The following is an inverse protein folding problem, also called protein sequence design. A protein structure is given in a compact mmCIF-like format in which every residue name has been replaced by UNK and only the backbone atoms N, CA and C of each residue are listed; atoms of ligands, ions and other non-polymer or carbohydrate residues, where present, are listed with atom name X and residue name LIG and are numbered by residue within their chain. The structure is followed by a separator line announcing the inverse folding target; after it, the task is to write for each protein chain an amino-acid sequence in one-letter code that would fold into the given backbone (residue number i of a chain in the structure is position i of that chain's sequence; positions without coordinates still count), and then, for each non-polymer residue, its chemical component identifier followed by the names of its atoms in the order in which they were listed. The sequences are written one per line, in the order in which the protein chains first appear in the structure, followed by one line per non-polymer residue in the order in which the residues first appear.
data_IF_385133425673
#
_entry.id   IF_385133425673
#
_cell.length_a   1.000
_cell.length_b   1.000
_cell.length_c   1.000
_cell.angle_alpha   90.00
_cell.angle_beta   90.00
_cell.angle_gamma   90.00
#
_symmetry.space_group_name_H-M   'P 1'
#
loop_
_entity.id
_entity.type
_entity.pdbx_description
1 polymer ?
#
# COMPACT_ATOMS: atom_id res chain seq x y z
N UNK A 1 8.34 8.67 -19.68
CA UNK A 1 6.83 8.65 -18.52
C UNK A 1 6.83 10.70 -19.09
N UNK A 2 5.76 10.47 -20.28
CA UNK A 2 5.85 11.33 -21.05
C UNK A 2 4.38 11.55 -20.53
N UNK A 3 3.82 13.25 -20.27
CA UNK A 3 2.40 13.08 -19.53
C UNK A 3 1.04 13.73 -20.40
N UNK A 4 1.68 13.52 -21.57
CA UNK A 4 0.73 13.80 -23.12
C UNK A 4 0.12 12.83 -23.48
N UNK A 5 0.16 11.15 -22.97
CA UNK A 5 -0.86 10.45 -22.76
C UNK A 5 -2.10 10.86 -22.51
N UNK A 6 -3.51 11.27 -23.18
CA UNK A 6 -4.49 12.33 -22.55
C UNK A 6 -5.18 11.46 -21.73
N UNK A 7 -5.92 12.72 -20.56
CA UNK A 7 -6.39 12.07 -19.52
C UNK A 7 -7.46 10.77 -19.88
N UNK A 8 -8.03 10.21 -21.04
CA UNK A 8 -8.30 9.08 -21.86
C UNK A 8 -7.50 7.78 -21.78
N UNK A 9 -6.20 8.12 -21.88
CA UNK A 9 -5.51 7.29 -22.95
C UNK A 9 -5.55 5.72 -21.80
N UNK A 10 -6.05 4.65 -22.15
CA UNK A 10 -6.03 3.81 -21.03
C UNK A 10 -4.82 3.02 -21.51
N UNK A 11 -4.09 2.63 -20.46
CA UNK A 11 -3.13 1.51 -20.72
C UNK A 11 -3.44 0.00 -20.57
N UNK A 12 -3.00 -0.94 -21.62
CA UNK A 12 -3.80 -2.50 -21.91
C UNK A 12 -2.40 -3.34 -21.38
N UNK A 13 -2.82 -4.17 -20.83
CA UNK A 13 -2.05 -5.79 -20.43
C UNK A 13 -2.14 -6.31 -21.02
N UNK A 14 -1.52 -7.25 -21.99
CA UNK A 14 -2.00 -8.63 -22.86
C UNK A 14 -1.32 -9.31 -22.22
N UNK A 15 -1.81 -10.77 -22.62
CA UNK A 15 -1.92 -12.04 -22.59
C UNK A 15 0.02 -12.22 -22.99
N UNK A 16 0.46 -11.51 -24.14
CA UNK A 16 2.05 -11.46 -24.29
C UNK A 16 2.86 -10.52 -23.11
N UNK A 17 2.23 -9.73 -22.76
CA UNK A 17 2.69 -9.42 -22.07
C UNK A 17 3.14 -9.99 -20.44
N UNK A 18 1.89 -10.40 -19.98
CA UNK A 18 2.19 -11.45 -19.14
C UNK A 18 2.47 -12.61 -19.38
N UNK A 19 2.75 -13.38 -20.67
CA UNK A 19 3.61 -14.75 -20.77
C UNK A 19 5.25 -14.11 -20.75
N UNK A 20 5.81 -13.11 -20.71
CA UNK A 20 6.99 -12.68 -21.14
C UNK A 20 7.14 -12.66 -19.46
N UNK A 21 6.52 -12.17 -18.64
CA UNK A 21 6.63 -12.02 -16.90
C UNK A 21 6.45 -12.98 -16.40
N UNK A 22 5.95 -14.35 -16.83
CA UNK A 22 5.91 -16.09 -16.71
C UNK A 22 7.43 -16.30 -17.18
N UNK A 23 7.78 -16.21 -18.08
CA UNK A 23 8.86 -16.20 -18.99
C UNK A 23 10.30 -15.65 -18.50
N UNK A 24 10.05 -14.47 -17.66
CA UNK A 24 11.13 -13.71 -16.78
C UNK A 24 11.40 -14.41 -15.34
N UNK A 25 9.83 -15.47 -15.19
CA UNK A 25 10.05 -16.62 -14.11
C UNK A 25 9.51 -16.14 -12.23
N UNK A 26 8.65 -14.72 -12.93
CA UNK A 26 7.42 -14.30 -11.73
C UNK A 26 6.32 -14.88 -12.08
N UNK A 27 5.74 -15.41 -10.60
CA UNK A 27 3.91 -16.14 -10.69
C UNK A 27 3.13 -15.31 -10.73
N UNK A 28 2.64 -15.03 -11.35
CA UNK A 28 1.52 -13.80 -11.57
C UNK A 28 0.59 -14.66 -11.49
N UNK A 29 0.30 -15.93 -11.17
CA UNK A 29 -1.13 -16.71 -10.28
C UNK A 29 -2.38 -16.87 -11.80
N UNK A 30 -1.52 -16.46 -12.69
CA UNK A 30 -2.33 -16.82 -13.82
C UNK A 30 -2.29 -17.68 -14.99
N UNK A 31 -3.20 -18.55 -15.51
CA UNK A 31 -2.41 -19.36 -16.58
C UNK A 31 -2.70 -19.14 -18.50
N UNK A 32 -1.42 -17.92 -18.67
CA UNK A 32 -1.55 -17.58 -19.68
C UNK A 32 -1.65 -18.61 -20.99
N UNK A 33 -1.08 -20.11 -20.68
CA UNK A 33 -1.29 -20.51 -21.99
C UNK A 33 -2.93 -21.29 -22.13
N UNK A 34 -3.85 -21.34 -21.04
CA UNK A 34 -4.97 -21.70 -21.66
C UNK A 34 -5.80 -20.69 -21.67
N UNK A 35 -4.99 -19.07 -21.35
CA UNK A 35 -6.17 -18.05 -21.52
C UNK A 35 -5.45 -16.86 -21.98
N UNK A 36 -5.40 -17.33 -23.71
CA UNK A 36 -4.35 -16.38 -24.39
C UNK A 36 -5.57 -15.29 -24.72
N UNK A 37 -6.56 -14.88 -24.69
CA UNK A 37 -6.97 -13.71 -24.60
C UNK A 37 -6.84 -12.52 -23.11
N UNK A 38 -6.72 -13.43 -22.60
CA UNK A 38 -6.55 -12.20 -20.77
C UNK A 38 -5.78 -10.51 -21.50
N UNK A 39 -6.53 -10.17 -21.25
CA UNK A 39 -6.46 -8.14 -21.59
C UNK A 39 -7.19 -7.79 -20.17
N UNK A 40 -5.90 -6.94 -19.70
CA UNK A 40 -6.08 -6.01 -18.40
C UNK A 40 -6.42 -4.58 -18.94
N UNK A 41 -7.25 -3.52 -18.86
CA UNK A 41 -6.97 -1.80 -19.06
C UNK A 41 -6.71 -1.17 -17.55
N UNK A 42 -5.59 0.25 -17.81
CA UNK A 42 -6.10 0.64 -16.87
C UNK A 42 -7.34 1.16 -16.06
N UNK A 43 -8.47 1.49 -17.17
CA UNK A 43 -9.64 1.39 -16.95
C UNK A 43 -9.99 0.16 -15.90
N UNK A 44 -10.17 -0.44 -16.24
CA UNK A 44 -10.23 -1.89 -15.21
C UNK A 44 -9.91 -1.40 -14.14
N UNK A 45 -9.02 -1.64 -14.02
CA UNK A 45 -7.41 -1.37 -13.00
C UNK A 45 -8.48 -0.09 -11.74
N UNK A 46 -8.63 0.60 -12.54
CA UNK A 46 -9.20 2.33 -11.87
C UNK A 46 -10.61 2.05 -11.31
N UNK A 47 -11.03 1.18 -11.81
CA UNK A 47 -12.75 0.95 -11.31
C UNK A 47 -12.97 -0.38 -10.21
N UNK A 48 -11.89 -1.24 -10.39
CA UNK A 48 -11.45 -2.11 -9.17
C UNK A 48 -11.28 -1.84 -8.46
N UNK A 49 -10.17 -0.44 -8.72
CA UNK A 49 -9.95 0.57 -7.35
C UNK A 49 -10.82 1.93 -6.57
N UNK A 50 -11.81 1.82 -7.45
CA UNK A 50 -12.11 3.30 -7.45
C UNK A 50 -13.24 3.71 -6.40
N UNK A 51 -14.07 2.75 -5.63
CA UNK A 51 -14.30 2.61 -4.75
C UNK A 51 -14.40 1.92 -3.22
N UNK A 52 -14.20 0.67 -3.74
CA UNK A 52 -13.92 -0.13 -1.95
C UNK A 52 -12.85 -0.34 -2.05
N UNK A 53 -11.60 0.34 -2.24
CA UNK A 53 -9.99 0.09 -2.00
C UNK A 53 -9.29 1.05 -0.75
N UNK A 54 -10.58 2.80 -0.74
CA UNK A 54 -10.06 3.62 -0.13
C UNK A 54 -10.14 3.41 1.10
N UNK A 55 -11.34 2.37 1.79
CA UNK A 55 -11.43 2.53 3.04
C UNK A 55 -11.06 1.42 3.62
N UNK A 56 -9.79 0.55 3.07
CA UNK A 56 -8.93 -0.45 3.52
C UNK A 56 -7.59 -0.05 4.24
N UNK A 57 -7.67 0.30 5.49
CA UNK A 57 -6.31 0.17 6.15
C UNK A 57 -5.52 0.99 7.11
N UNK A 58 -5.83 2.15 6.27
CA UNK A 58 -4.70 3.20 6.77
C UNK A 58 -5.60 3.57 8.16
N UNK A 59 -5.26 3.49 9.15
CA UNK A 59 -6.13 4.60 10.59
C UNK A 59 -5.60 5.91 9.99
N UNK A 60 -7.03 6.84 10.35
CA UNK A 60 -6.37 8.26 9.68
C UNK A 60 -5.40 9.20 10.78
N UNK A 61 -4.93 9.75 10.03
CA UNK A 61 -3.73 10.46 10.83
C UNK A 61 -3.38 10.78 12.44
N UNK A 62 -4.92 11.37 12.24
CA UNK A 62 -5.45 11.92 13.96
C UNK A 62 -5.40 10.49 14.80
N UNK A 63 -5.55 9.48 14.34
CA UNK A 63 -5.02 7.48 15.02
C UNK A 63 -4.05 7.77 15.64
N UNK A 64 -3.10 7.71 14.67
CA UNK A 64 -1.68 7.72 14.88
C UNK A 64 -1.63 8.28 15.57
N UNK A 65 -1.63 9.88 15.58
CA UNK A 65 -1.17 11.18 16.62
C UNK A 65 -1.77 10.83 17.99
N UNK A 66 -2.94 10.28 18.18
CA UNK A 66 -3.70 9.66 19.66
C UNK A 66 -2.63 8.53 20.50
N UNK A 67 -2.45 7.39 19.63
CA UNK A 67 -1.90 6.47 19.64
C UNK A 67 -0.17 6.70 20.47
N UNK A 68 0.41 7.86 19.71
CA UNK A 68 1.83 8.56 19.70
C UNK A 68 1.61 8.70 21.35
N UNK A 69 0.60 10.03 21.31
CA UNK A 69 0.08 11.13 22.13
C UNK A 69 0.12 9.59 23.76
N UNK A 70 -0.61 8.51 23.59
CA UNK A 70 -1.26 7.78 24.41
C UNK A 70 -0.09 7.13 25.18
N UNK A 71 0.87 6.79 24.30
CA UNK A 71 1.90 6.06 24.07
C UNK A 71 3.17 6.99 25.15
N UNK A 72 3.24 8.16 24.37
CA UNK A 72 4.57 8.87 24.87
C UNK A 72 4.03 9.16 26.18
N UNK A 73 2.60 9.87 26.57
CA UNK A 73 2.49 9.94 28.19
C UNK A 73 2.04 9.09 28.81
N UNK A 74 2.32 7.88 28.97
CA UNK A 74 2.38 6.53 30.20
C UNK A 74 3.83 6.68 29.74
N UNK A 75 4.49 6.62 28.74
CA UNK A 75 6.36 6.10 28.78
C UNK A 75 7.20 7.20 29.25
N UNK A 76 6.48 9.01 29.39
CA UNK A 76 7.05 9.89 29.45
C UNK A 76 6.91 10.21 31.34
N UNK A 77 5.98 9.70 31.45
CA UNK A 77 5.58 9.58 32.94
C UNK A 77 6.27 8.65 33.71
N UNK A 78 6.21 7.15 33.34
CA UNK A 78 7.50 6.22 33.99
C UNK A 78 9.47 6.35 34.37
N UNK A 79 9.47 7.76 32.80
CA UNK A 79 10.90 8.11 33.18
C UNK A 79 11.06 9.14 34.55
N UNK A 80 10.39 9.61 34.16
CA UNK A 80 10.32 10.83 35.26
C UNK A 80 10.12 10.63 36.87
N UNK A 81 9.72 9.25 37.11
CA UNK A 81 9.35 8.55 38.39
C UNK A 81 11.25 8.14 38.52
N UNK A 82 11.73 8.28 37.70
CA UNK A 82 13.25 7.15 38.13
C UNK A 82 14.18 8.32 38.46
N UNK A 83 14.12 9.79 38.03
CA UNK A 83 14.67 10.61 38.57
C UNK A 83 14.67 11.10 39.94
N UNK A 84 13.81 10.04 40.89
CA UNK A 84 14.11 10.48 42.28
C UNK A 84 15.63 9.90 42.34
N UNK A 85 16.78 10.10 42.35
CA UNK A 85 18.12 9.85 42.58
C UNK A 85 18.26 10.32 44.31
N UNK A 86 18.73 9.05 45.15
CA UNK A 86 18.84 9.28 46.58
C UNK A 86 20.25 10.22 46.78
N UNK A 87 19.69 11.15 47.80
CA UNK A 87 21.34 12.03 48.57
C UNK A 87 21.95 11.09 49.47
N UNK A 88 22.72 10.48 48.89
CA UNK A 88 23.88 10.19 50.20
C UNK A 88 24.50 11.52 51.05
N UNK A 89 24.07 11.78 52.52
CA UNK A 89 24.56 12.63 52.97
C UNK A 89 25.73 11.80 53.84
#
# INVERSE_FOLDING_TARGET
MDPTSSACSVGVVTSNDLAAIDAMGWNINTDIYNNRGYTFTTAQAFALSGAAHIAAGVPEPASWAMMLFGFGAIGGAMRSRRKLGISFG
#
